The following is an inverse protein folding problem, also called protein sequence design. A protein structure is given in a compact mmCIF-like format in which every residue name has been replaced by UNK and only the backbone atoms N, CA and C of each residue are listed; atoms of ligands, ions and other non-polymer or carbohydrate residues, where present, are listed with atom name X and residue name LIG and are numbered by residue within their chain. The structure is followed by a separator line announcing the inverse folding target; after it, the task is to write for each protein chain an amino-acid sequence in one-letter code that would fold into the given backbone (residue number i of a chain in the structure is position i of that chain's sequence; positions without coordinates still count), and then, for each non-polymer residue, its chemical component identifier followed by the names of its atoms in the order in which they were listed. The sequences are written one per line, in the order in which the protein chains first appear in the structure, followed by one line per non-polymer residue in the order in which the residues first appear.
data_IF_709192362187
#
_entry.id   IF_709192362187
#
_cell.length_a   1.000
_cell.length_b   1.000
_cell.length_c   1.000
_cell.angle_alpha   90.00
_cell.angle_beta   90.00
_cell.angle_gamma   90.00
#
_symmetry.space_group_name_H-M   'P 1'
#
loop_
_entity.id
_entity.type
_entity.pdbx_description
1 polymer ?
#
# COMPACT_ATOMS: atom_id res chain seq x y z
N UNK A 1 -15.30 -17.89 -10.08
CA UNK A 1 -13.94 -17.35 -9.58
C UNK A 1 -14.92 -16.77 -8.78
N UNK A 2 -13.57 -16.17 -7.94
CA UNK A 2 -13.54 -14.73 -6.54
C UNK A 2 -13.16 -14.17 -7.69
N UNK A 3 -13.21 -12.85 -7.59
CA UNK A 3 -12.52 -11.68 -7.99
C UNK A 3 -11.39 -11.17 -7.11
N UNK A 4 -11.27 -11.72 -5.98
CA UNK A 4 -11.00 -11.26 -4.72
C UNK A 4 -9.26 -11.55 -4.71
N UNK A 5 -9.31 -12.76 -5.93
CA UNK A 5 -7.80 -13.32 -6.07
C UNK A 5 -7.10 -12.69 -6.86
N UNK A 6 -7.82 -12.00 -7.48
CA UNK A 6 -6.99 -11.15 -8.47
C UNK A 6 -6.72 -10.47 -8.59
N UNK A 7 -6.24 -9.24 -7.49
CA UNK A 7 -5.96 -8.27 -7.27
C UNK A 7 -4.27 -8.54 -6.82
N UNK A 8 -4.40 -6.79 -7.73
CA UNK A 8 -2.90 -6.88 -8.52
C UNK A 8 -1.88 -7.12 -7.01
N UNK A 9 -0.94 -7.65 -7.37
CA UNK A 9 -0.12 -7.70 -5.91
C UNK A 9 1.79 -8.04 -6.28
N UNK A 10 2.87 -7.27 -6.01
CA UNK A 10 4.07 -7.13 -6.13
C UNK A 10 4.77 -7.18 -4.64
N UNK A 11 5.97 -7.62 -4.81
CA UNK A 11 6.84 -8.85 -3.60
C UNK A 11 7.76 -6.68 -3.19
N UNK A 12 8.27 -7.48 -2.25
CA UNK A 12 9.45 -6.09 -1.76
C UNK A 12 10.40 -5.02 -2.64
N UNK A 13 10.66 -6.64 -3.44
CA UNK A 13 12.02 -6.01 -4.05
C UNK A 13 11.57 -4.93 -5.54
N UNK A 14 10.24 -5.59 -5.72
CA UNK A 14 9.49 -5.03 -6.84
C UNK A 14 9.17 -3.67 -6.44
N UNK A 15 8.77 -3.49 -5.39
CA UNK A 15 7.81 -2.28 -4.90
C UNK A 15 9.46 -1.41 -4.35
N UNK A 16 10.36 -1.78 -4.35
CA UNK A 16 11.91 -1.00 -3.94
C UNK A 16 11.74 -0.58 -5.64
N UNK A 17 12.40 -1.41 -6.21
CA UNK A 17 12.69 -1.15 -7.48
C UNK A 17 11.76 0.06 -7.90
N UNK A 18 10.43 0.39 -7.98
CA UNK A 18 9.42 1.16 -8.35
C UNK A 18 9.69 2.49 -8.17
N UNK A 19 10.26 2.31 -6.61
CA UNK A 19 9.41 3.71 -5.96
C UNK A 19 9.37 5.24 -6.26
N UNK A 20 10.56 5.36 -7.21
CA UNK A 20 10.39 6.76 -7.74
C UNK A 20 9.23 7.19 -8.95
N UNK A 21 8.39 6.04 -9.03
CA UNK A 21 7.78 5.80 -9.96
C UNK A 21 5.98 5.95 -9.59
N UNK A 22 5.98 5.36 -8.45
CA UNK A 22 4.69 5.40 -7.49
C UNK A 22 4.36 5.67 -6.19
N UNK A 23 3.82 6.08 -5.52
CA UNK A 23 3.19 6.57 -4.82
C UNK A 23 3.86 5.21 -3.33
N UNK A 24 4.04 4.98 -2.62
CA UNK A 24 4.25 4.18 -1.18
C UNK A 24 3.19 4.40 -0.48
N UNK A 25 1.92 3.86 -0.03
CA UNK A 25 0.95 4.31 1.09
C UNK A 25 0.89 2.83 1.79
N UNK A 26 1.45 3.35 2.72
CA UNK A 26 1.46 2.82 3.93
C UNK A 26 -0.05 2.72 5.01
N UNK A 27 -0.37 2.00 5.29
CA UNK A 27 -1.61 1.81 5.91
C UNK A 27 -2.21 1.12 7.01
N UNK A 28 -0.75 1.02 7.89
CA UNK A 28 -1.06 0.90 8.79
C UNK A 28 -1.33 1.51 9.91
N UNK A 29 -1.11 1.16 11.35
CA UNK A 29 -1.59 2.05 12.42
C UNK A 29 -0.59 2.96 13.01
N UNK A 30 -0.60 4.00 13.76
CA UNK A 30 0.22 4.96 13.45
C UNK A 30 1.19 4.57 14.71
N UNK A 31 1.44 3.66 15.41
CA UNK A 31 2.13 3.40 16.41
C UNK A 31 3.14 2.32 15.57
N UNK A 32 2.92 1.68 14.35
CA UNK A 32 3.76 1.02 13.52
C UNK A 32 4.53 1.55 12.50
N UNK A 33 3.87 2.62 12.26
CA UNK A 33 4.33 3.74 11.14
C UNK A 33 5.29 4.91 12.17
N UNK A 34 4.99 4.93 13.45
CA UNK A 34 6.10 5.27 14.19
C UNK A 34 7.75 4.67 14.56
N UNK A 35 7.20 3.28 14.66
CA UNK A 35 8.76 2.55 15.10
C UNK A 35 9.70 2.16 13.40
N UNK A 36 8.89 2.36 12.37
CA UNK A 36 9.64 2.72 11.35
C UNK A 36 9.12 2.65 10.08
N UNK A 37 8.85 3.24 9.42
CA UNK A 37 8.53 3.11 7.56
C UNK A 37 9.63 2.85 6.29
N UNK A 38 8.73 2.73 5.38
CA UNK A 38 9.21 3.21 4.13
C UNK A 38 10.02 4.17 3.79
N UNK A 39 11.50 4.75 3.42
CA UNK A 39 11.70 5.75 3.39
C UNK A 39 10.71 6.28 1.69
N UNK A 40 10.33 7.34 2.30
CA UNK A 40 9.18 8.43 0.80
C UNK A 40 7.99 7.91 0.74
N UNK A 41 7.50 7.39 1.84
CA UNK A 41 6.38 6.53 2.09
C UNK A 41 5.17 7.73 2.67
N UNK A 42 4.03 7.60 2.25
CA UNK A 42 2.91 8.54 2.93
C UNK A 42 2.02 7.62 3.52
N UNK A 43 1.90 8.06 4.93
CA UNK A 43 1.14 7.43 5.90
C UNK A 43 -0.32 7.85 5.96
N UNK A 44 -1.29 6.89 5.68
CA UNK A 44 -2.84 7.19 6.02
C UNK A 44 -3.36 5.70 6.18
N UNK A 45 -3.63 5.75 7.70
CA UNK A 45 -4.28 4.36 8.61
C UNK A 45 -5.59 3.82 7.69
N UNK A 46 -5.55 2.75 7.54
CA UNK A 46 -6.47 2.12 6.56
C UNK A 46 -8.10 2.50 7.23
N UNK A 47 -8.25 3.25 8.56
CA UNK A 47 -9.59 3.38 8.98
C UNK A 47 -9.55 4.69 8.14
N UNK A 48 -8.45 5.32 7.98
CA UNK A 48 -8.82 6.86 7.72
C UNK A 48 -8.68 6.85 6.22
N UNK A 49 -8.45 6.26 5.52
CA UNK A 49 -8.63 6.54 4.35
C UNK A 49 -9.48 6.80 3.38
N UNK A 50 -10.81 6.59 3.40
CA UNK A 50 -11.81 7.02 2.74
C UNK A 50 -12.07 8.68 2.76
N UNK A 51 -11.65 9.40 4.13
CA UNK A 51 -11.79 10.67 4.47
C UNK A 51 -10.87 11.20 3.75
N UNK A 52 -9.27 10.74 3.70
CA UNK A 52 -8.07 11.46 3.42
C UNK A 52 -7.52 10.47 2.09
N UNK A 53 -8.09 10.10 0.83
CA UNK A 53 -7.58 9.62 -0.60
C UNK A 53 -8.05 10.68 -0.74
N UNK A 54 -8.13 11.99 -0.69
CA UNK A 54 -7.51 12.83 -1.70
C UNK A 54 -6.45 13.53 -1.47
N UNK A 55 -6.04 13.50 -0.84
CA UNK A 55 -4.27 13.47 -0.19
C UNK A 55 -3.15 12.79 -1.02
N UNK A 56 -3.88 11.53 -1.65
CA UNK A 56 -2.92 11.09 -2.48
C UNK A 56 -2.76 11.51 -3.93
N UNK A 57 -1.28 11.33 -4.71
CA UNK A 57 -0.99 11.47 -6.01
C UNK A 57 -1.74 10.74 -6.70
N UNK A 58 -2.94 10.92 -7.43
CA UNK A 58 -4.32 10.14 -8.70
C UNK A 58 -2.99 10.18 -9.49
N UNK A 59 -2.06 10.97 -10.14
CA UNK A 59 -1.29 10.96 -10.98
C UNK A 59 -0.43 9.61 -11.55
N UNK A 60 -0.61 9.09 -10.75
CA UNK A 60 0.56 7.96 -9.83
C UNK A 60 -0.24 6.86 -9.39
N UNK A 61 0.91 5.32 -10.04
CA UNK A 61 0.27 4.50 -9.02
C UNK A 61 0.76 3.92 -7.91
N UNK A 62 -0.15 3.96 -7.12
CA UNK A 62 -0.07 3.31 -5.44
C UNK A 62 0.14 2.19 -5.16
N UNK A 63 0.92 1.99 -4.63
CA UNK A 63 1.49 0.73 -3.56
C UNK A 63 1.35 0.68 -2.30
N UNK A 64 0.49 -0.24 -1.96
CA UNK A 64 -0.65 -0.09 -0.89
C UNK A 64 0.19 -1.27 0.55
N UNK A 65 0.86 -0.59 1.33
CA UNK A 65 1.69 -1.24 2.20
C UNK A 65 1.00 -1.95 3.65
N UNK A 66 1.16 -2.59 4.50
CA UNK A 66 0.76 -3.04 5.57
C UNK A 66 1.88 -4.04 6.20
N UNK A 67 1.71 -4.51 7.30
CA UNK A 67 2.71 -5.45 8.03
C UNK A 67 2.74 -6.48 6.89
N UNK A 68 1.90 -7.19 6.71
CA UNK A 68 1.75 -8.58 6.15
C UNK A 68 0.87 -8.66 4.65
N UNK A 69 0.35 -7.88 4.39
CA UNK A 69 -0.35 -8.11 3.14
C UNK A 69 -1.90 -7.44 3.51
N UNK A 70 -2.48 -7.82 4.53
CA UNK A 70 -3.66 -7.92 4.61
C UNK A 70 -4.80 -6.92 4.70
N UNK A 71 -4.05 -5.79 5.42
CA UNK A 71 -4.66 -4.62 5.03
C UNK A 71 -4.54 -3.70 4.26
N UNK A 72 -3.26 -3.91 3.79
CA UNK A 72 -2.98 -3.34 2.23
C UNK A 72 -3.97 -3.91 1.40
N UNK A 73 -4.29 -5.24 1.36
CA UNK A 73 -5.12 -5.48 0.22
C UNK A 73 -6.21 -5.13 0.26
N UNK A 74 -7.30 -5.23 1.69
CA UNK A 74 -8.15 -4.51 1.44
C UNK A 74 -8.29 -2.65 0.85
N UNK A 75 -6.85 -1.81 1.19
CA UNK A 75 -6.85 -0.52 0.66
C UNK A 75 -6.89 -0.83 -0.89
N UNK A 76 -6.04 -1.70 -1.10
CA UNK A 76 -6.10 -2.31 -2.54
C UNK A 76 -7.33 -2.10 -3.29
N UNK A 77 -8.29 -3.08 -2.93
CA UNK A 77 -9.58 -3.38 -3.64
C UNK A 77 -10.43 -1.91 -3.19
N UNK A 78 -9.92 -1.34 -2.01
CA UNK A 78 -11.09 0.08 -1.82
C UNK A 78 -10.62 1.33 -3.12
N UNK A 79 -9.27 1.25 -3.74
CA UNK A 79 -8.79 2.01 -4.20
C UNK A 79 -9.50 2.14 -5.92
N UNK A 80 -9.02 0.64 -6.00
CA UNK A 80 -9.43 0.12 -7.27
C UNK A 80 -11.10 0.15 -7.63
N UNK A 81 -11.42 0.29 -6.38
CA UNK A 81 -12.90 0.04 -6.86
C UNK A 81 -13.55 1.51 -7.05
N UNK A 82 -12.52 2.83 -7.13
CA UNK A 82 -12.74 4.03 -7.30
C UNK A 82 -12.00 4.62 -8.44
N UNK A 83 -11.34 3.71 -9.65
CA UNK A 83 -10.87 3.50 -10.43
C UNK A 83 -9.06 4.19 -9.96
N UNK A 84 -8.83 3.98 -9.49
CA UNK A 84 -7.26 4.09 -8.85
C UNK A 84 -6.27 2.92 -9.32
N UNK A 85 -5.09 2.86 -9.84
CA UNK A 85 -4.46 2.02 -9.98
C UNK A 85 -3.53 1.72 -8.92
N UNK A 86 -3.83 1.10 -8.06
CA UNK A 86 -3.39 0.65 -7.18
C UNK A 86 -3.22 -1.23 -6.90
N UNK A 87 -2.08 -1.38 -5.93
CA UNK A 87 -1.09 -2.29 -6.16
C UNK A 87 -1.05 -3.02 -4.78
N UNK A 88 -0.96 -4.13 -3.94
CA UNK A 88 -0.49 -4.66 -2.85
C UNK A 88 0.39 -4.81 -2.92
N UNK A 89 1.74 -4.54 -2.06
CA UNK A 89 2.90 -5.06 -1.86
C UNK A 89 2.24 -6.07 -0.67
N UNK A 90 3.01 -7.39 -1.32
CA UNK A 90 2.80 -9.05 -0.56
C UNK A 90 3.82 -8.55 0.22
N UNK A 91 3.68 -9.51 1.40
CA UNK A 91 4.48 -9.64 2.51
C UNK A 91 4.73 -8.45 3.40
N UNK A 92 4.36 -7.44 2.97
CA UNK A 92 4.37 -5.86 3.44
C UNK A 92 5.61 -5.71 4.32
N UNK A 93 5.80 -4.72 5.34
CA UNK A 93 7.25 -4.18 5.93
C UNK A 93 7.67 -5.80 6.60
N UNK A 94 6.85 -6.92 6.89
CA UNK A 94 7.50 -7.64 7.79
C UNK A 94 9.06 -8.32 6.31
N UNK A 95 8.55 -8.44 5.39
CA UNK A 95 9.50 -8.92 4.36
C UNK A 95 10.80 -7.83 3.68
N UNK A 96 10.05 -6.40 3.77
CA UNK A 96 10.47 -5.55 3.86
C UNK A 96 11.71 -5.34 4.72
N UNK A 97 11.54 -5.37 6.34
CA UNK A 97 12.57 -5.54 7.19
C UNK A 97 13.85 -6.93 6.93
N UNK A 98 13.39 -7.97 6.33
CA UNK A 98 13.85 -8.92 6.09
C UNK A 98 15.36 -8.57 4.80
N UNK A 99 14.88 -7.98 4.02
CA UNK A 99 14.95 -7.82 2.51
C UNK A 99 16.57 -7.09 2.85
#
# INVERSE_FOLDING_TARGET
MNASTDLPAIDVAAAWSMRNGVVLLDVRAEDEWTAGHAPGAVHIPLADLPARAGEIDGTRPIVCICRSGNRSARATAWLRARGVDAINMAGGMGAWADA
#
